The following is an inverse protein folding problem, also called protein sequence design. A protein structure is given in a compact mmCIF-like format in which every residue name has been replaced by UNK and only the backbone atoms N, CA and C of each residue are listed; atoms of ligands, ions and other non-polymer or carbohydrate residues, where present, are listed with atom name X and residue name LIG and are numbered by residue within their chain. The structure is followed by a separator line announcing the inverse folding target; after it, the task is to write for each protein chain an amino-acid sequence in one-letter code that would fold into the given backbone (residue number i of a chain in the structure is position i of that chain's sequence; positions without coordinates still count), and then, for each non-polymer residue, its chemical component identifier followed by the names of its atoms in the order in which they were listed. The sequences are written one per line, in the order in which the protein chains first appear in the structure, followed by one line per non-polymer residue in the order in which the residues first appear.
data_IF_192048246536
#
_entry.id   IF_192048246536
#
_cell.length_a   1.000
_cell.length_b   1.000
_cell.length_c   1.000
_cell.angle_alpha   90.00
_cell.angle_beta   90.00
_cell.angle_gamma   90.00
#
_symmetry.space_group_name_H-M   'P 1'
#
loop_
_entity.id
_entity.type
_entity.pdbx_description
1 polymer ?
#
# COMPACT_ATOMS: atom_id res chain seq x y z
N UNK A 1 -43.49 29.81 -30.01
CA UNK A 1 -42.29 29.67 -28.32
C UNK A 1 -42.19 28.05 -28.74
N UNK A 2 -41.22 28.29 -29.19
CA UNK A 2 -40.40 26.26 -28.86
C UNK A 2 -40.68 26.13 -27.42
N UNK A 3 -40.59 24.92 -26.46
CA UNK A 3 -40.09 24.54 -25.28
C UNK A 3 -39.01 24.17 -24.95
N UNK A 4 -38.09 24.81 -24.26
CA UNK A 4 -36.48 24.46 -23.72
C UNK A 4 -36.26 22.56 -23.49
N UNK A 5 -36.06 22.46 -24.98
CA UNK A 5 -35.37 21.01 -24.55
C UNK A 5 -34.07 21.02 -23.36
N UNK A 6 -35.02 20.38 -21.99
CA UNK A 6 -34.03 19.91 -21.32
C UNK A 6 -32.95 18.50 -21.78
N UNK A 7 -31.79 18.76 -21.92
CA UNK A 7 -30.79 17.92 -22.18
C UNK A 7 -30.76 17.27 -20.47
N UNK A 8 -30.69 15.55 -21.20
CA UNK A 8 -30.90 14.79 -19.68
C UNK A 8 -28.64 15.13 -19.29
N UNK A 9 -28.79 15.55 -18.08
CA UNK A 9 -27.28 15.83 -17.43
C UNK A 9 -26.84 14.16 -17.60
N UNK A 10 -25.72 14.77 -18.25
CA UNK A 10 -24.66 12.88 -18.20
C UNK A 10 -24.12 13.20 -17.04
N UNK A 11 -24.34 12.60 -16.01
CA UNK A 11 -24.37 12.18 -14.82
C UNK A 11 -22.71 11.22 -15.04
N UNK A 12 -21.80 11.56 -14.09
CA UNK A 12 -20.88 10.92 -14.26
C UNK A 12 -21.05 9.29 -14.31
N UNK A 13 -21.13 8.12 -15.19
CA UNK A 13 -21.06 6.95 -14.65
C UNK A 13 -19.53 6.91 -14.26
N UNK A 14 -19.79 6.61 -13.17
CA UNK A 14 -18.49 6.00 -12.38
C UNK A 14 -19.44 4.61 -12.38
N UNK A 15 -19.17 3.98 -13.31
CA UNK A 15 -18.85 2.63 -13.13
C UNK A 15 -17.95 2.11 -12.12
N UNK A 16 -18.05 1.22 -10.80
CA UNK A 16 -17.39 1.21 -9.77
C UNK A 16 -16.12 0.16 -10.37
N UNK A 17 -15.52 1.00 -10.96
CA UNK A 17 -14.00 0.23 -10.85
C UNK A 17 -13.83 -0.67 -9.49
N UNK A 18 -14.04 -1.59 -9.21
CA UNK A 18 -13.88 -2.60 -7.71
C UNK A 18 -12.77 -2.00 -7.72
N UNK A 19 -11.88 -1.18 -6.95
CA UNK A 19 -10.78 -0.90 -6.33
C UNK A 19 -10.08 -2.18 -5.20
N UNK A 20 -8.94 -2.29 -4.99
CA UNK A 20 -8.64 -3.21 -4.12
C UNK A 20 -8.81 -2.80 -2.68
N UNK A 21 -9.02 -1.37 -2.40
CA UNK A 21 -8.97 -0.23 -1.19
C UNK A 21 -9.60 -1.25 -0.28
N UNK A 22 -10.93 -1.92 -0.31
CA UNK A 22 -11.54 -2.49 0.92
C UNK A 22 -12.35 -3.51 -0.16
N UNK A 23 -12.07 -4.79 0.51
CA UNK A 23 -12.68 -5.96 -0.43
C UNK A 23 -14.05 -6.69 0.14
N UNK A 24 -13.69 -7.14 1.01
CA UNK A 24 -15.08 -7.44 2.00
C UNK A 24 -16.31 -6.23 2.01
N UNK A 25 -17.02 -6.85 1.96
CA UNK A 25 -18.61 -6.07 2.16
C UNK A 25 -18.70 -5.40 3.69
N UNK A 26 -17.66 -5.49 4.57
CA UNK A 26 -17.61 -5.06 5.92
C UNK A 26 -16.28 -3.20 5.54
N UNK A 27 -15.29 -3.96 4.93
CA UNK A 27 -14.21 -3.30 4.48
C UNK A 27 -14.91 -2.12 4.15
N UNK A 28 -15.75 -1.97 3.04
CA UNK A 28 -16.31 -1.36 1.98
C UNK A 28 -17.35 -0.20 2.76
N UNK A 29 -17.95 -0.72 4.09
CA UNK A 29 -18.91 -0.41 4.62
C UNK A 29 -18.24 0.85 5.04
N UNK A 30 -16.91 -0.20 5.97
CA UNK A 30 -15.88 0.91 7.02
C UNK A 30 -14.90 1.93 6.31
N UNK A 31 -14.67 1.73 4.93
CA UNK A 31 -14.12 2.80 3.74
C UNK A 31 -15.04 3.93 4.07
N UNK A 32 -16.34 3.48 4.06
CA UNK A 32 -17.02 4.91 3.67
C UNK A 32 -17.43 5.56 4.64
N UNK A 33 -16.96 5.07 6.46
CA UNK A 33 -16.86 6.28 7.17
C UNK A 33 -16.00 6.54 7.34
N UNK A 34 -15.02 5.96 6.75
CA UNK A 34 -12.93 6.50 7.42
C UNK A 34 -12.55 7.07 6.11
N UNK A 35 -12.94 7.21 4.92
CA UNK A 35 -12.29 8.11 3.48
C UNK A 35 -12.63 9.72 3.46
N UNK A 36 -14.10 10.22 3.95
CA UNK A 36 -14.12 11.79 4.34
C UNK A 36 -12.92 12.70 5.40
N UNK A 37 -12.96 11.45 6.73
CA UNK A 37 -12.08 12.02 7.50
C UNK A 37 -10.62 11.65 7.27
N UNK A 38 -10.59 11.09 6.48
CA UNK A 38 -8.49 10.63 6.06
C UNK A 38 -8.72 11.90 5.02
N UNK A 39 -9.42 12.38 3.62
CA UNK A 39 -9.31 13.12 2.29
C UNK A 39 -9.70 14.31 3.49
N UNK A 40 -10.49 14.55 4.39
CA UNK A 40 -10.07 15.89 4.65
C UNK A 40 -9.22 16.40 5.57
N UNK A 41 -8.29 15.54 6.10
CA UNK A 41 -7.07 15.54 6.64
C UNK A 41 -6.14 16.08 5.67
N UNK A 42 -6.38 15.68 4.14
CA UNK A 42 -5.00 15.86 3.28
C UNK A 42 -4.40 14.46 2.46
N UNK A 43 -5.26 13.33 3.06
CA UNK A 43 -4.81 11.68 3.06
C UNK A 43 -5.55 11.36 1.96
N UNK A 44 -5.18 10.11 1.28
CA UNK A 44 -5.41 9.39 0.51
C UNK A 44 -5.44 8.08 1.61
N UNK A 45 -6.74 6.82 1.37
CA UNK A 45 -6.67 5.71 1.85
C UNK A 45 -6.24 4.92 1.00
N UNK A 46 -5.03 4.17 1.07
CA UNK A 46 -4.67 3.27 0.26
C UNK A 46 -5.28 1.85 0.54
N UNK A 47 -5.33 1.11 1.95
CA UNK A 47 -6.11 -0.28 2.09
C UNK A 47 -6.85 0.04 3.52
N UNK A 48 -7.64 -0.78 3.40
CA UNK A 48 -8.47 -1.52 4.39
C UNK A 48 -8.99 -2.38 4.54
N UNK A 49 -8.59 -3.19 6.19
CA UNK A 49 -8.63 -4.18 6.05
C UNK A 49 -9.14 -4.68 7.58
N UNK A 50 -10.45 -5.39 8.14
CA UNK A 50 -10.72 -5.75 9.03
C UNK A 50 -10.30 -7.41 9.14
N UNK A 51 -9.41 -7.91 10.23
CA UNK A 51 -8.75 -8.75 10.71
C UNK A 51 -8.34 -9.45 11.80
N UNK A 52 -8.58 -11.18 12.46
CA UNK A 52 -8.40 -11.07 13.67
C UNK A 52 -9.68 -11.83 13.80
N UNK A 53 -9.96 -12.76 14.50
CA UNK A 53 -11.25 -13.73 14.91
C UNK A 53 -11.22 -13.83 16.60
N UNK A 54 -10.29 -13.87 17.20
CA UNK A 54 -10.28 -12.99 18.77
C UNK A 54 -9.83 -11.98 18.79
N UNK A 55 -8.93 -11.37 18.32
CA UNK A 55 -8.68 -10.06 18.07
C UNK A 55 -9.00 -9.30 16.89
N UNK A 56 -9.95 -8.71 16.93
CA UNK A 56 -10.59 -7.76 15.99
C UNK A 56 -9.39 -6.73 15.76
N UNK A 57 -8.53 -6.53 14.45
CA UNK A 57 -8.08 -5.84 14.33
C UNK A 57 -8.86 -4.38 12.90
N UNK A 58 -8.85 -3.49 12.80
CA UNK A 58 -8.88 -2.66 12.03
C UNK A 58 -7.76 -2.05 11.53
N UNK A 59 -7.20 -2.33 10.41
CA UNK A 59 -5.65 -1.87 10.06
C UNK A 59 -6.30 -0.86 8.74
N UNK A 60 -5.32 0.20 8.97
CA UNK A 60 -5.89 1.35 8.09
C UNK A 60 -4.63 1.98 7.27
N UNK A 61 -4.04 1.62 6.07
CA UNK A 61 -2.62 2.44 5.51
C UNK A 61 -3.56 3.26 5.01
N UNK A 62 -2.58 4.62 4.81
CA UNK A 62 -3.06 5.96 4.22
C UNK A 62 -1.78 6.59 3.49
N UNK A 63 -1.71 7.57 2.60
CA UNK A 63 -0.72 8.38 2.32
C UNK A 63 -1.29 9.34 2.15
N UNK A 64 -0.07 10.38 1.95
CA UNK A 64 -0.58 11.79 1.60
C UNK A 64 -1.14 11.85 0.34
N UNK A 65 -2.25 12.76 0.36
CA UNK A 65 -2.60 12.56 -1.27
C UNK A 65 -1.22 13.44 -2.33
N UNK A 66 -1.75 13.26 -3.59
CA UNK A 66 -1.02 13.72 -4.80
C UNK A 66 -0.46 14.64 -5.05
N UNK A 67 -1.93 15.67 -4.59
CA UNK A 67 -1.66 17.15 -4.59
C UNK A 67 -1.06 17.97 -3.48
N UNK A 68 -0.72 17.11 -2.12
CA UNK A 68 -0.43 17.60 -1.46
C UNK A 68 1.45 17.84 -1.08
N UNK A 69 1.84 18.53 -0.36
CA UNK A 69 3.62 18.88 -0.57
C UNK A 69 3.69 17.48 0.95
N UNK A 70 4.58 16.52 0.15
CA UNK A 70 5.29 15.39 0.47
C UNK A 70 4.07 14.11 0.28
N UNK A 71 3.62 14.50 -0.93
CA UNK A 71 2.69 13.64 -1.09
C UNK A 71 3.40 11.86 -1.36
N UNK A 72 2.53 11.10 -0.96
CA UNK A 72 3.22 10.01 -0.94
C UNK A 72 3.95 9.12 0.46
N UNK A 73 4.59 10.02 1.15
CA UNK A 73 5.03 10.51 2.62
C UNK A 73 4.07 10.25 3.34
N UNK A 74 4.27 9.36 4.53
CA UNK A 74 3.52 9.26 5.88
C UNK A 74 4.61 9.41 7.16
N UNK A 75 4.67 10.44 7.98
CA UNK A 75 5.36 10.66 9.40
C UNK A 75 4.43 9.92 10.45
N UNK A 76 5.24 9.77 11.31
CA UNK A 76 4.58 9.05 12.98
C UNK A 76 3.72 10.04 13.41
N UNK A 77 3.83 11.56 13.32
CA UNK A 77 2.78 12.25 13.89
C UNK A 77 1.71 12.46 12.86
N UNK A 78 1.41 12.16 11.18
CA UNK A 78 0.54 11.93 10.44
C UNK A 78 -0.51 10.36 11.15
N UNK A 79 0.33 9.57 11.31
CA UNK A 79 -0.34 8.34 11.86
C UNK A 79 -0.94 8.49 13.11
N UNK A 80 -0.29 9.30 13.97
CA UNK A 80 -1.36 9.71 15.15
C UNK A 80 -2.02 10.59 14.75
N UNK A 81 -2.30 11.61 14.35
CA UNK A 81 -2.81 12.53 13.94
C UNK A 81 -4.41 11.64 13.34
N UNK A 82 -4.20 10.90 12.19
CA UNK A 82 -5.35 10.59 11.43
C UNK A 82 -5.58 9.05 12.39
N UNK A 83 -4.95 8.41 13.52
CA UNK A 83 -5.73 7.47 14.62
C UNK A 83 -6.36 8.59 15.27
N UNK A 84 -6.61 9.33 15.60
CA UNK A 84 -6.82 10.05 16.93
C UNK A 84 -8.26 10.56 15.91
N UNK A 85 -8.24 11.14 14.98
CA UNK A 85 -9.78 11.80 13.84
C UNK A 85 -10.32 10.26 13.44
N UNK A 86 -9.66 9.01 13.27
CA UNK A 86 -10.92 8.33 13.00
C UNK A 86 -11.42 7.25 14.04
N UNK A 87 -10.48 7.24 15.04
CA UNK A 87 -11.22 6.70 16.48
C UNK A 87 -12.49 7.15 16.60
N UNK A 88 -12.21 8.76 16.52
CA UNK A 88 -13.75 9.83 17.12
C UNK A 88 -14.30 9.60 15.90
N UNK A 89 -14.66 9.18 14.26
CA UNK A 89 -15.50 9.01 13.56
C UNK A 89 -15.87 7.56 13.41
N UNK A 90 -15.38 6.98 14.21
CA UNK A 90 -15.45 5.43 14.19
C UNK A 90 -16.57 5.19 15.54
N UNK A 91 -16.17 5.69 16.76
CA UNK A 91 -17.13 5.70 17.87
C UNK A 91 -18.46 6.25 17.65
N UNK A 92 -18.23 7.33 16.91
CA UNK A 92 -19.74 8.20 16.43
C UNK A 92 -20.73 7.04 15.93
N UNK A 93 -20.10 6.08 14.69
CA UNK A 93 -21.05 5.78 13.85
C UNK A 93 -20.47 3.83 14.23
N UNK A 94 -20.53 3.65 15.49
CA UNK A 94 -19.87 2.01 16.04
C UNK A 94 -20.12 0.93 15.26
N UNK A 95 -19.38 0.75 14.12
CA UNK A 95 -19.79 -0.17 12.92
C UNK A 95 -19.50 -1.42 13.06
N UNK A 96 -18.46 -1.73 14.01
CA UNK A 96 -17.95 -2.73 14.29
C UNK A 96 -18.20 -3.66 15.76
N UNK A 97 -19.12 -4.24 16.15
CA UNK A 97 -19.68 -5.13 17.06
C UNK A 97 -18.17 -5.68 18.38
N UNK A 98 -18.29 -4.74 19.23
CA UNK A 98 -17.50 -5.52 20.51
C UNK A 98 -15.73 -4.49 20.39
N UNK A 99 -15.04 -5.07 21.30
CA UNK A 99 -13.53 -4.40 20.81
C UNK A 99 -12.62 -5.08 20.21
N UNK A 100 -11.88 -3.90 19.46
CA UNK A 100 -11.44 -3.78 18.08
C UNK A 100 -10.01 -3.03 18.12
N UNK A 101 -8.98 -3.51 17.52
CA UNK A 101 -7.54 -2.28 17.62
C UNK A 101 -7.70 -1.69 16.91
N UNK A 102 -7.98 -0.49 16.74
CA UNK A 102 -7.54 0.08 15.45
C UNK A 102 -5.65 0.07 14.83
N UNK A 103 -5.04 0.01 13.63
CA UNK A 103 -3.88 0.34 13.42
C UNK A 103 -3.75 1.12 12.15
N UNK A 104 -3.42 2.51 12.41
CA UNK A 104 -3.02 3.35 11.05
C UNK A 104 -1.84 3.25 10.90
N UNK A 105 -1.04 3.30 9.57
CA UNK A 105 -0.03 3.29 9.23
C UNK A 105 0.49 3.60 7.33
N UNK A 106 1.14 3.99 7.41
CA UNK A 106 1.54 3.81 5.99
C UNK A 106 1.83 2.68 5.10
N UNK A 107 1.79 2.84 4.01
CA UNK A 107 1.83 1.65 2.94
C UNK A 107 3.38 1.09 3.37
N UNK A 108 4.14 1.77 3.56
CA UNK A 108 5.65 1.20 3.37
C UNK A 108 6.31 1.15 1.62
N UNK A 109 7.66 0.79 2.04
CA UNK A 109 8.15 0.62 0.63
C UNK A 109 7.57 -0.36 -0.36
N UNK A 110 7.30 -2.07 0.33
CA UNK A 110 6.62 -3.10 -0.73
C UNK A 110 4.88 -2.92 -0.45
N UNK A 111 4.70 -1.64 -0.82
CA UNK A 111 3.35 -1.42 -0.58
C UNK A 111 2.15 -1.90 -1.44
N UNK A 112 1.08 -2.15 -0.82
CA UNK A 112 -0.46 -2.65 -1.59
C UNK A 112 -0.52 -2.22 -3.17
N UNK A 113 -0.87 -2.63 -3.96
CA UNK A 113 -1.14 -1.73 -5.44
C UNK A 113 -2.78 -1.74 -5.29
N UNK A 114 -3.56 -0.85 -5.11
CA UNK A 114 -5.27 -1.09 -5.05
C UNK A 114 -6.00 -0.63 -5.69
N UNK A 115 -5.65 0.17 -6.61
CA UNK A 115 -5.80 1.19 -7.90
C UNK A 115 -5.30 0.74 -8.98
N UNK A 116 -6.04 0.58 -10.27
CA UNK A 116 -5.30 0.31 -12.11
C UNK A 116 -4.49 1.45 -12.02
N UNK A 117 -4.46 2.60 -11.53
CA UNK A 117 -3.25 3.37 -11.54
C UNK A 117 -1.42 3.43 -10.87
N UNK A 118 -2.13 2.52 -9.84
CA UNK A 118 -0.83 2.17 -9.03
C UNK A 118 0.12 1.43 -10.10
N UNK A 119 -0.22 0.42 -10.75
CA UNK A 119 0.03 -0.70 -11.65
C UNK A 119 1.07 0.08 -12.73
N UNK A 120 0.41 0.96 -13.20
CA UNK A 120 0.90 2.24 -14.22
C UNK A 120 1.62 2.93 -13.27
N UNK A 121 1.49 3.65 -12.25
CA UNK A 121 2.63 4.08 -11.75
C UNK A 121 4.44 3.52 -11.42
N UNK A 122 3.79 2.24 -11.10
CA UNK A 122 5.20 1.34 -10.93
C UNK A 122 5.57 0.50 -11.82
N UNK A 123 5.03 0.57 -12.96
CA UNK A 123 5.57 0.09 -13.99
C UNK A 123 7.48 -0.28 -13.88
N UNK A 124 7.86 -1.32 -14.25
CA UNK A 124 9.29 -1.58 -14.45
C UNK A 124 9.38 -2.41 -13.02
N UNK A 125 8.83 -1.98 -11.44
CA UNK A 125 8.94 -2.84 -10.49
C UNK A 125 8.58 -4.00 -10.46
N UNK A 126 9.20 -4.98 -9.51
CA UNK A 126 8.85 -6.10 -9.36
C UNK A 126 7.57 -5.92 -8.64
N UNK A 127 6.47 -7.00 -8.79
CA UNK A 127 5.43 -7.26 -8.24
C UNK A 127 5.03 -8.62 -7.64
N UNK A 128 4.09 -8.98 -6.37
CA UNK A 128 4.01 -10.52 -6.47
C UNK A 128 1.97 -9.58 -6.36
N UNK A 129 1.38 -10.66 -7.11
CA UNK A 129 -0.44 -10.47 -7.92
C UNK A 129 -0.65 -12.03 -7.31
N UNK A 130 -2.02 -11.55 -6.60
CA UNK A 130 -2.55 -13.00 -6.42
C UNK A 130 -4.37 -12.98 -6.90
N UNK A 131 -4.93 -14.08 -7.39
CA UNK A 131 -5.90 -13.67 -8.17
C UNK A 131 -7.13 -14.93 -7.15
N UNK A 132 -8.31 -14.11 -7.75
CA UNK A 132 -9.50 -15.17 -6.88
C UNK A 132 -9.56 -16.22 -7.74
N UNK A 133 -9.51 -16.36 -8.73
CA UNK A 133 -9.63 -17.99 -9.28
C UNK A 133 -7.88 -18.32 -9.82
N UNK A 134 -7.99 -19.33 -10.20
CA UNK A 134 -6.98 -20.44 -11.04
C UNK A 134 -7.04 -19.81 -12.63
N UNK A 135 -5.91 -19.19 -12.95
CA UNK A 135 -5.43 -18.60 -14.32
C UNK A 135 -4.49 -19.45 -14.65
N UNK A 136 -4.68 -20.65 -15.80
CA UNK A 136 -3.75 -21.25 -16.37
C UNK A 136 -2.92 -22.46 -15.22
N UNK A 137 -4.48 -22.91 -14.01
CA UNK A 137 -3.48 -23.70 -12.98
C UNK A 137 -2.88 -22.83 -12.22
N UNK A 138 -2.59 -21.28 -11.37
CA UNK A 138 -2.33 -21.16 -10.44
C UNK A 138 -2.92 -19.52 -10.53
N UNK A 139 -2.79 -19.02 -8.94
CA UNK A 139 -3.43 -18.28 -8.24
C UNK A 139 -2.24 -16.77 -8.20
N UNK A 140 -0.89 -17.20 -8.23
CA UNK A 140 0.55 -16.20 -7.85
C UNK A 140 1.15 -16.19 -9.04
N UNK A 141 0.94 -15.34 -9.16
CA UNK A 141 2.23 -14.38 -10.09
C UNK A 141 3.17 -13.59 -9.74
N UNK A 142 4.23 -14.02 -9.96
CA UNK A 142 5.30 -12.87 -9.58
C UNK A 142 6.13 -12.79 -10.75
N UNK A 143 6.74 -11.21 -10.95
CA UNK A 143 7.02 -10.63 -12.32
C UNK A 143 7.19 -9.15 -12.00
N UNK A 144 8.31 -8.58 -13.12
CA UNK A 144 8.10 -7.25 -13.30
C UNK A 144 6.78 -6.66 -14.09
N UNK A 145 6.35 -5.07 -13.36
CA UNK A 145 4.90 -4.64 -14.08
C UNK A 145 5.14 -4.27 -15.01
N UNK A 146 4.80 -4.79 -16.12
CA UNK A 146 4.50 -4.12 -17.77
C UNK A 146 3.78 -2.82 -18.09
N UNK A 147 2.98 -2.42 -17.02
CA UNK A 147 1.65 -1.57 -17.43
C UNK A 147 0.56 -1.85 -17.31
N UNK A 148 -0.51 -0.97 -17.95
CA UNK A 148 -1.81 -1.27 -17.96
C UNK A 148 -2.20 -0.92 -19.20
N UNK A 149 -3.03 -1.68 -19.73
CA UNK A 149 -3.80 -2.22 -21.20
C UNK A 149 -5.36 -1.79 -20.99
N UNK A 150 -6.28 -0.79 -20.89
CA UNK A 150 -7.76 -0.58 -20.72
C UNK A 150 -7.80 -1.36 -18.90
N UNK A 151 -8.48 -2.02 -18.52
CA UNK A 151 -8.73 -3.32 -16.99
C UNK A 151 -7.91 -3.88 -16.77
N UNK A 152 -6.68 -4.02 -17.88
CA UNK A 152 -5.52 -5.52 -17.56
C UNK A 152 -4.69 -5.07 -16.99
N UNK A 153 -4.03 -5.45 -15.81
CA UNK A 153 -2.75 -5.53 -15.17
C UNK A 153 -1.37 -6.32 -16.45
N UNK A 154 -0.82 -5.66 -16.46
CA UNK A 154 0.56 -6.59 -17.59
C UNK A 154 1.37 -6.64 -16.61
N UNK A 155 1.92 -7.68 -16.61
CA UNK A 155 3.04 -8.34 -15.57
C UNK A 155 4.18 -9.59 -16.91
N UNK A 156 5.50 -8.94 -16.79
CA UNK A 156 6.49 -10.15 -17.37
C UNK A 156 6.83 -10.96 -16.10
N UNK A 157 6.53 -11.94 -16.30
CA UNK A 157 6.82 -13.26 -15.19
C UNK A 157 7.92 -13.71 -14.95
N UNK A 158 8.48 -13.61 -13.68
CA UNK A 158 9.92 -14.30 -13.48
C UNK A 158 10.31 -15.75 -13.90
N UNK A 159 9.03 -16.44 -14.13
CA UNK A 159 9.81 -17.85 -15.00
C UNK A 159 9.73 -18.51 -15.98
N UNK A 160 10.71 -18.92 -16.23
CA UNK A 160 11.23 -19.33 -17.43
C UNK A 160 10.28 -20.49 -18.32
N UNK A 161 9.39 -20.58 -17.58
CA UNK A 161 8.24 -22.19 -17.82
C UNK A 161 7.03 -21.38 -18.59
N UNK A 162 7.05 -20.15 -18.11
CA UNK A 162 5.62 -19.36 -19.44
C UNK A 162 6.43 -18.96 -20.40
N UNK A 163 6.50 -19.28 -21.46
CA UNK A 163 6.79 -18.46 -23.24
C UNK A 163 5.57 -17.69 -23.37
N UNK A 164 5.14 -16.33 -23.10
CA UNK A 164 3.67 -15.80 -23.32
C UNK A 164 3.67 -16.03 -25.31
N UNK A 165 2.57 -15.88 -25.73
CA UNK A 165 2.21 -16.11 -27.22
C UNK A 165 2.51 -14.53 -27.72
N UNK A 166 3.01 -13.61 -27.22
CA UNK A 166 2.96 -12.35 -27.34
C UNK A 166 4.00 -11.73 -26.76
N UNK A 167 5.44 -11.44 -26.89
CA UNK A 167 6.51 -10.80 -26.32
C UNK A 167 6.38 -9.68 -24.81
N UNK A 168 6.32 -11.28 -23.83
CA UNK A 168 7.09 -10.96 -22.58
C UNK A 168 5.67 -10.85 -21.52
N UNK A 169 4.98 -10.52 -21.44
CA UNK A 169 4.14 -9.92 -20.79
C UNK A 169 2.78 -10.54 -20.54
N UNK A 170 2.11 -11.06 -19.55
CA UNK A 170 0.59 -12.00 -19.40
C UNK A 170 -0.42 -10.62 -18.95
N UNK A 171 -1.83 -10.47 -19.71
CA UNK A 171 -2.70 -9.23 -19.00
C UNK A 171 -3.31 -10.19 -17.89
N UNK A 172 -3.60 -9.69 -16.52
CA UNK A 172 -4.70 -10.10 -15.73
C UNK A 172 -6.03 -8.85 -15.61
N UNK A 173 -7.07 -9.04 -15.82
CA UNK A 173 -7.85 -8.62 -15.59
C UNK A 173 -7.83 -7.81 -14.06
N UNK A 174 -8.24 -6.62 -14.18
CA UNK A 174 -7.90 -6.32 -12.54
C UNK A 174 -9.01 -6.36 -11.25
N UNK A 175 -10.18 -6.89 -11.89
CA UNK A 175 -11.21 -7.28 -11.25
C UNK A 175 -10.79 -8.73 -10.71
N UNK A 176 -9.90 -9.69 -10.97
CA UNK A 176 -9.65 -11.16 -11.13
C UNK A 176 -8.52 -11.03 -9.89
N UNK A 177 -7.86 -9.91 -9.59
CA UNK A 177 -6.80 -9.76 -8.56
C UNK A 177 -7.44 -9.50 -7.07
N UNK A 178 -7.00 -10.60 -6.09
CA UNK A 178 -7.68 -10.61 -4.94
C UNK A 178 -6.41 -10.10 -3.88
N UNK A 179 -5.04 -10.06 -4.32
CA UNK A 179 -4.19 -9.33 -3.41
C UNK A 179 -3.19 -8.50 -4.50
N UNK A 180 -2.29 -7.61 -4.32
CA UNK A 180 -1.17 -7.08 -5.11
C UNK A 180 -0.48 -6.02 -4.31
N UNK A 181 0.88 -6.29 -4.21
CA UNK A 181 1.80 -6.15 -3.60
C UNK A 181 3.29 -5.44 -4.41
N UNK A 182 3.86 -4.63 -4.39
CA UNK A 182 5.49 -4.44 -4.76
C UNK A 182 6.66 -5.20 -4.04
N UNK A 183 7.08 -5.97 -4.47
CA UNK A 183 8.41 -6.77 -3.97
C UNK A 183 9.20 -6.32 -4.03
N UNK A 184 9.87 -5.99 -1.87
CA UNK A 184 11.51 -5.40 -1.88
C UNK A 184 12.66 -5.64 -2.56
N UNK A 185 13.25 -5.07 -3.41
CA UNK A 185 14.19 -5.33 -4.13
C UNK A 185 15.20 -4.41 -3.81
N UNK A 186 16.36 -4.22 -4.03
CA UNK A 186 17.67 -3.11 -3.72
C UNK A 186 17.03 -1.85 -4.49
N UNK A 187 17.30 -1.89 -5.54
CA UNK A 187 16.50 -1.36 -6.52
C UNK A 187 15.14 -0.21 -5.95
N UNK A 188 14.44 -1.38 -5.55
CA UNK A 188 13.08 -0.08 -4.67
C UNK A 188 13.79 0.35 -3.56
N UNK A 189 14.18 -0.17 -2.82
CA UNK A 189 14.41 0.31 -2.00
C UNK A 189 16.06 1.73 -2.07
N UNK A 190 17.14 1.85 -2.81
CA UNK A 190 17.40 2.79 -3.57
C UNK A 190 16.63 4.18 -4.19
N UNK A 191 15.05 3.62 -4.76
CA UNK A 191 14.27 4.54 -5.49
C UNK A 191 13.84 5.28 -4.58
N UNK A 192 13.43 4.63 -3.59
CA UNK A 192 12.46 5.24 -2.17
C UNK A 192 13.57 6.00 -1.66
N UNK A 193 15.03 5.59 -1.52
CA UNK A 193 15.58 6.45 -0.46
C UNK A 193 15.86 7.84 -1.40
N UNK A 194 15.94 7.88 -2.64
CA UNK A 194 16.52 8.95 -3.49
C UNK A 194 15.30 9.37 -3.33
N UNK A 195 13.45 9.34 -3.70
CA UNK A 195 12.80 10.50 -3.61
C UNK A 195 12.51 10.74 -1.99
N UNK A 196 13.08 9.90 -1.31
CA UNK A 196 13.08 10.74 0.23
C UNK A 196 13.80 11.24 0.43
N UNK A 197 14.81 11.35 -0.29
CA UNK A 197 15.75 12.80 -0.05
C UNK A 197 15.70 14.14 -1.01
N UNK A 198 15.16 14.25 -2.15
CA UNK A 198 14.58 14.84 -2.79
C UNK A 198 13.80 15.74 -2.22
N UNK A 199 12.53 14.93 -1.78
CA UNK A 199 11.33 15.67 -1.12
C UNK A 199 12.20 16.65 0.11
N UNK A 200 12.65 15.95 0.93
CA UNK A 200 13.49 16.34 2.08
C UNK A 200 14.05 18.16 1.85
N UNK A 201 15.21 17.81 0.44
CA UNK A 201 15.61 19.00 0.38
C UNK A 201 14.50 20.00 -0.61
N UNK A 202 13.25 19.61 -1.26
CA UNK A 202 12.11 20.63 -1.41
C UNK A 202 11.97 20.71 -0.27
N UNK A 203 11.53 20.62 0.96
CA UNK A 203 11.34 21.26 1.95
C UNK A 203 12.11 22.35 3.05
N UNK A 204 13.74 22.41 2.32
CA UNK A 204 14.71 22.64 3.15
C UNK A 204 14.91 22.45 4.42
N UNK A 205 15.02 20.82 4.87
CA UNK A 205 15.18 20.08 5.67
C UNK A 205 17.00 19.40 5.27
N UNK A 206 17.45 20.39 6.67
CA UNK A 206 19.28 20.18 6.15
C UNK A 206 19.30 18.80 6.40
N UNK A 207 20.66 18.01 5.74
CA UNK A 207 20.87 16.36 5.68
C UNK A 207 21.69 15.98 6.75
N UNK A 208 22.06 17.02 7.69
CA UNK A 208 22.61 16.40 9.05
C UNK A 208 22.17 15.91 10.52
N UNK A 209 20.91 15.58 9.77
CA UNK A 209 20.11 15.09 11.23
C UNK A 209 20.15 13.44 11.05
N UNK A 210 20.22 13.15 9.40
CA UNK A 210 20.15 11.51 9.20
C UNK A 210 21.63 11.09 9.27
N UNK A 211 22.38 11.29 9.68
CA UNK A 211 23.91 10.85 9.36
C UNK A 211 24.48 10.31 11.19
N UNK A 212 23.60 9.81 12.01
CA UNK A 212 23.40 10.15 13.47
C UNK A 212 23.20 8.29 13.91
N UNK A 213 22.51 7.66 12.83
CA UNK A 213 22.45 6.19 13.21
C UNK A 213 23.75 4.91 13.13
N UNK A 214 24.18 5.32 14.06
CA UNK A 214 25.63 4.13 13.90
C UNK A 214 25.21 3.19 14.73
N UNK A 215 25.12 2.42 13.51
CA UNK A 215 24.84 0.96 13.99
C UNK A 215 26.02 0.42 15.27
N UNK A 216 25.46 0.32 16.52
CA UNK A 216 25.78 -0.38 17.81
C UNK A 216 26.09 -1.61 17.43
N UNK A 217 26.63 -1.90 16.16
CA UNK A 217 27.05 -3.57 16.15
C UNK A 217 28.71 -3.50 16.07
N UNK A 218 29.19 -4.09 17.21
CA UNK A 218 30.88 -4.41 17.50
C UNK A 218 31.31 -3.71 18.52
N UNK A 219 30.39 -4.11 19.93
CA UNK A 219 31.18 -4.25 21.28
C UNK A 219 30.69 -5.48 22.16
N UNK A 220 31.24 -6.24 21.54
CA UNK A 220 30.97 -7.49 22.18
C UNK A 220 32.64 -8.47 21.80
N UNK A 221 32.90 -8.28 22.13
CA UNK A 221 34.72 -9.46 21.66
C UNK A 221 35.45 -9.31 23.19
N UNK A 222 35.58 -10.10 23.50
CA UNK A 222 36.59 -10.51 24.48
C UNK A 222 35.49 -11.15 25.77
N UNK A 223 34.79 -11.54 26.12
CA UNK A 223 35.09 -12.37 27.48
C UNK A 223 35.67 -13.64 27.68
N UNK A 224 37.04 -13.26 28.28
CA UNK A 224 37.71 -14.74 28.19
C UNK A 224 37.51 -15.81 28.92
N UNK A 225 37.40 -16.91 28.59
CA UNK A 225 37.42 -18.06 29.09
C UNK A 225 38.22 -18.22 30.63
N UNK A 226 37.86 -19.02 31.87
CA UNK A 226 38.41 -19.15 33.11
C UNK A 226 38.99 -20.35 32.80
N UNK A 227 40.37 -20.33 33.16
CA UNK A 227 41.05 -21.67 33.03
C UNK A 227 40.64 -22.41 34.45
N UNK A 228 40.27 -23.63 34.48
CA UNK A 228 39.80 -24.65 35.44
C UNK A 228 41.18 -25.11 35.83
N UNK A 229 41.97 -24.68 36.90
CA UNK A 229 43.23 -25.48 37.56
C UNK A 229 42.72 -26.43 38.13
N UNK A 230 42.87 -27.76 37.37
CA UNK A 230 42.66 -29.05 37.82
C UNK A 230 43.82 -29.04 39.93
N UNK A 231 43.41 -29.44 40.40
CA UNK A 231 44.09 -30.28 41.50
C UNK A 231 43.57 -31.48 42.21
N UNK A 232 44.63 -32.57 42.37
CA UNK A 232 44.78 -33.52 42.81
C UNK A 232 43.48 -34.65 42.72
#
# INVERSE_FOLDING_TARGET
MPDPVISPGTEPVTDPVTDMVAKAAIDRRLAGIVTPTIEGLGFRLVRLRLMGAKRITLQIMAERAPDTIGAGTMEVEDCARLSRALSAALDVEDPIEGEYRLEVSSPGIDRPLTRLEDFARWQGCQARLETTELIDGRKRFKGALAGVEGSRVLIELDDADIKPESGGAIGLEFDWLADARLVLTDELIAASLRARKHAANEIGLDETEFDDIETEEDANGDLGAPELKGDA
#
